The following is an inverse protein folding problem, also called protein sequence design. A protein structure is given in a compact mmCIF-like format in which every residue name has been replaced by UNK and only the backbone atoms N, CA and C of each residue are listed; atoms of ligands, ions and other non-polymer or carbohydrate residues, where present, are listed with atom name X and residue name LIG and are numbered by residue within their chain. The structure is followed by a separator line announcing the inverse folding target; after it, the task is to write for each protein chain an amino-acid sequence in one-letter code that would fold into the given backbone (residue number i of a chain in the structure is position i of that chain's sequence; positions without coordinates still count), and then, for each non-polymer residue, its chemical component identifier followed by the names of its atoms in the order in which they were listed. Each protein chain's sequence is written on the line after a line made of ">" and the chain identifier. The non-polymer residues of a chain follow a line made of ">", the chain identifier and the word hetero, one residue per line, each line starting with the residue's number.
data_IF_140677860463
#
_entry.id   IF_140677860463
#
_cell.length_a   1.000
_cell.length_b   1.000
_cell.length_c   1.000
_cell.angle_alpha   90.00
_cell.angle_beta   90.00
_cell.angle_gamma   90.00
#
_symmetry.space_group_name_H-M   'P 1'
#
loop_
_entity.id
_entity.type
_entity.pdbx_description
1 polymer ?
#
# COMPACT_ATOMS: atom_id res chain seq x y z
N UNK A 1 -11.93 -3.49 14.49
CA UNK A 1 -12.65 -2.58 15.30
C UNK A 1 -13.04 -1.57 14.37
N UNK A 2 -14.45 -1.99 14.14
CA UNK A 2 -15.63 -0.72 13.92
C UNK A 2 -15.40 1.02 14.65
N UNK A 3 -15.07 1.56 13.89
CA UNK A 3 -15.02 2.97 14.40
C UNK A 3 -15.82 4.16 13.87
N UNK A 4 -16.17 5.28 14.64
CA UNK A 4 -16.74 6.40 14.49
C UNK A 4 -15.60 7.61 14.21
N UNK A 5 -14.62 8.01 13.63
CA UNK A 5 -14.43 9.05 13.75
C UNK A 5 -14.51 9.73 13.27
N UNK A 6 -14.93 10.06 11.92
CA UNK A 6 -15.55 10.77 11.08
C UNK A 6 -16.82 10.15 10.20
N UNK A 7 -18.01 10.34 10.09
CA UNK A 7 -18.68 10.12 9.61
C UNK A 7 -19.05 10.09 7.66
N UNK A 8 -18.07 11.30 7.22
CA UNK A 8 -17.98 11.75 5.55
C UNK A 8 -16.86 12.21 5.96
N UNK A 9 -16.07 12.26 4.31
CA UNK A 9 -14.68 12.42 3.98
C UNK A 9 -15.01 14.00 4.26
N UNK A 10 -13.97 14.62 4.85
CA UNK A 10 -13.54 16.35 4.69
C UNK A 10 -13.11 16.72 3.74
N UNK A 11 -12.96 17.99 3.44
CA UNK A 11 -12.31 18.99 2.60
C UNK A 11 -10.91 18.74 2.34
N UNK A 12 -10.32 19.26 1.37
CA UNK A 12 -8.87 19.10 1.33
C UNK A 12 -8.02 20.13 1.73
N UNK A 13 -7.26 20.48 2.57
CA UNK A 13 -6.63 21.61 2.58
C UNK A 13 -5.36 22.03 1.29
N UNK A 14 -4.93 23.01 0.83
CA UNK A 14 -4.37 23.69 -0.09
C UNK A 14 -2.86 22.70 -0.06
N UNK A 15 -2.23 22.08 0.59
CA UNK A 15 -1.44 20.98 1.14
C UNK A 15 -1.69 19.80 0.27
N UNK A 16 -2.87 19.40 0.54
CA UNK A 16 -3.87 18.15 0.32
C UNK A 16 -3.88 18.00 -1.07
N UNK A 17 -4.37 19.52 -1.92
CA UNK A 17 -4.41 19.62 -3.24
C UNK A 17 -3.28 19.68 -4.08
N UNK A 18 -1.81 20.53 -3.25
CA UNK A 18 -0.91 19.53 -4.09
C UNK A 18 0.00 18.35 -3.76
N UNK A 19 -0.71 17.50 -2.91
CA UNK A 19 -0.29 15.78 -2.77
C UNK A 19 -1.17 15.13 -3.94
N UNK A 20 -2.72 15.84 -3.90
CA UNK A 20 -3.74 14.99 -4.76
C UNK A 20 -3.04 15.35 -6.22
N UNK A 21 -2.24 16.19 -6.75
CA UNK A 21 -1.82 16.45 -8.11
C UNK A 21 -0.59 15.48 -8.68
N UNK A 22 0.11 15.34 -7.50
CA UNK A 22 1.10 14.28 -7.49
C UNK A 22 0.61 12.74 -7.40
N UNK A 23 -0.22 12.70 -6.65
CA UNK A 23 -0.96 11.04 -6.78
C UNK A 23 -1.43 11.08 -7.91
N UNK A 24 -2.38 11.79 -8.46
CA UNK A 24 -2.95 11.45 -9.88
C UNK A 24 -2.06 11.75 -11.29
N UNK A 25 -1.11 12.08 -10.60
CA UNK A 25 0.35 12.20 -11.74
C UNK A 25 1.04 10.89 -11.90
N UNK A 26 1.40 10.56 -10.92
CA UNK A 26 1.92 8.98 -10.59
C UNK A 26 1.55 8.32 -10.86
N UNK A 27 -0.27 7.92 -10.37
CA UNK A 27 -1.06 6.94 -11.33
C UNK A 27 -0.96 6.90 -12.60
N UNK A 28 -1.39 8.42 -13.24
CA UNK A 28 -1.29 8.60 -14.64
C UNK A 28 -0.24 8.14 -15.44
N UNK A 29 1.29 7.97 -14.64
CA UNK A 29 2.27 7.72 -15.29
C UNK A 29 2.56 6.15 -14.87
N UNK A 30 2.26 5.46 -13.85
CA UNK A 30 1.96 4.23 -14.06
C UNK A 30 1.16 3.22 -14.82
N UNK A 31 -0.51 4.12 -14.77
CA UNK A 31 -1.63 2.91 -15.14
C UNK A 31 -2.00 3.51 -16.55
N UNK A 32 -1.65 4.92 -16.54
CA UNK A 32 -2.08 5.61 -18.05
C UNK A 32 -0.69 5.19 -18.71
N UNK A 33 0.19 6.13 -18.75
CA UNK A 33 1.01 6.07 -19.82
C UNK A 33 1.49 4.60 -19.92
N UNK A 34 2.38 4.29 -18.67
CA UNK A 34 2.86 2.76 -18.65
C UNK A 34 2.09 1.50 -19.29
N UNK A 35 1.11 1.86 -18.38
CA UNK A 35 -0.35 0.89 -18.44
C UNK A 35 -0.15 -0.90 -17.19
N UNK A 36 -0.17 -2.05 -18.44
CA UNK A 36 -0.24 -2.93 -18.10
C UNK A 36 0.86 -3.11 -17.72
N UNK A 37 1.83 -3.81 -16.36
CA UNK A 37 3.59 -3.72 -15.95
C UNK A 37 3.50 -5.16 -15.33
N UNK A 38 3.32 -6.52 -15.78
CA UNK A 38 4.14 -7.64 -15.35
C UNK A 38 5.34 -8.33 -16.37
N UNK A 39 5.21 -9.28 -15.94
CA UNK A 39 5.81 -10.72 -16.67
C UNK A 39 5.95 -10.49 -18.39
N UNK A 40 4.88 -10.35 -18.47
CA UNK A 40 4.27 -10.49 -19.81
C UNK A 40 4.62 -9.16 -20.50
N UNK A 41 4.96 -8.30 -20.61
CA UNK A 41 4.98 -7.48 -20.13
C UNK A 41 6.06 -6.42 -19.96
N UNK A 42 7.49 -7.36 -20.02
CA UNK A 42 8.63 -6.62 -19.23
C UNK A 42 9.16 -5.77 -19.39
N UNK A 43 9.06 -5.47 -20.83
CA UNK A 43 9.81 -3.93 -20.76
C UNK A 43 8.60 -2.98 -19.94
N UNK A 44 7.82 -2.92 -20.10
CA UNK A 44 7.26 -1.90 -18.86
C UNK A 44 7.19 -2.40 -17.62
N UNK A 45 6.70 -3.68 -17.11
CA UNK A 45 7.51 -3.80 -15.62
C UNK A 45 8.86 -3.07 -15.44
N UNK A 46 9.92 -2.96 -16.09
CA UNK A 46 10.57 -2.33 -15.79
C UNK A 46 10.75 -0.99 -16.29
N UNK A 47 10.19 -0.05 -16.89
CA UNK A 47 9.99 1.02 -17.11
C UNK A 47 8.88 1.55 -15.89
N UNK A 48 8.24 0.81 -15.43
CA UNK A 48 7.72 1.01 -13.49
C UNK A 48 8.53 1.51 -13.16
N UNK A 49 9.75 0.09 -12.55
CA UNK A 49 10.49 0.23 -12.10
C UNK A 49 11.10 1.28 -11.88
N UNK A 50 12.11 1.60 -13.18
CA UNK A 50 13.12 2.77 -13.75
C UNK A 50 12.32 3.98 -13.15
N UNK A 51 10.48 4.67 -13.23
CA UNK A 51 9.97 5.58 -13.06
C UNK A 51 10.38 5.19 -11.03
N UNK A 52 10.03 4.31 -10.76
CA UNK A 52 10.18 4.30 -9.09
C UNK A 52 11.38 5.01 -8.67
N UNK A 53 12.27 4.44 -8.89
CA UNK A 53 13.70 4.45 -8.80
C UNK A 53 14.08 5.82 -8.75
N UNK A 54 14.13 6.62 -10.26
CA UNK A 54 13.78 8.09 -10.42
C UNK A 54 13.28 9.02 -9.53
N UNK A 55 12.15 8.49 -9.24
CA UNK A 55 11.29 9.31 -8.49
C UNK A 55 11.57 9.23 -7.28
N UNK A 56 12.48 8.59 -6.60
CA UNK A 56 12.78 8.17 -5.45
C UNK A 56 14.57 8.98 -5.06
N UNK A 57 15.36 8.75 -6.38
CA UNK A 57 16.22 9.61 -6.67
C UNK A 57 16.00 11.59 -6.31
N UNK A 58 14.90 11.40 -7.49
CA UNK A 58 14.69 13.29 -7.31
C UNK A 58 14.36 13.63 -6.23
N UNK A 59 13.83 12.95 -5.00
CA UNK A 59 13.84 13.30 -3.58
C UNK A 59 14.71 13.08 -2.93
N UNK A 60 16.51 12.72 -3.44
CA UNK A 60 16.98 13.22 -2.45
C UNK A 60 17.53 11.80 -2.06
N UNK A 61 16.72 10.72 -1.97
CA UNK A 61 17.00 9.91 -1.21
C UNK A 61 17.94 8.45 -1.95
N UNK A 62 18.51 7.64 -0.95
CA UNK A 62 18.94 6.85 -1.14
C UNK A 62 18.32 5.32 -1.60
N UNK A 63 18.43 4.91 -3.03
CA UNK A 63 17.83 4.39 -3.71
C UNK A 63 18.62 3.00 -3.96
N UNK A 64 18.15 1.57 -3.53
CA UNK A 64 18.80 0.04 -3.72
C UNK A 64 17.67 -0.33 -4.91
N UNK A 65 17.98 -1.25 -5.73
CA UNK A 65 17.45 -2.11 -6.51
C UNK A 65 17.67 -3.89 -5.43
N UNK A 66 16.45 -3.89 -5.08
CA UNK A 66 16.72 -5.62 -4.28
C UNK A 66 16.33 -6.78 -5.48
N UNK A 67 17.52 -6.62 -6.08
CA UNK A 67 17.69 -7.90 -7.75
C UNK A 67 17.43 -9.19 -7.04
N UNK A 68 16.25 -10.11 -7.80
CA UNK A 68 16.50 -11.52 -7.86
C UNK A 68 16.54 -11.84 -9.18
N UNK A 69 16.52 -12.99 -9.36
CA UNK A 69 16.25 -14.06 -10.57
C UNK A 69 14.71 -14.54 -10.83
N UNK A 70 14.09 -14.40 -11.89
CA UNK A 70 13.09 -15.32 -11.88
C UNK A 70 12.79 -15.68 -13.42
N UNK A 71 12.83 -17.14 -14.05
CA UNK A 71 12.99 -17.39 -15.24
C UNK A 71 13.89 -16.64 -16.01
N UNK A 72 14.90 -16.69 -15.86
CA UNK A 72 15.83 -16.02 -16.91
C UNK A 72 15.48 -14.77 -16.71
N UNK A 73 14.96 -14.25 -15.71
CA UNK A 73 14.43 -12.33 -15.80
C UNK A 73 15.14 -11.91 -15.08
N UNK A 74 15.71 -10.73 -14.05
CA UNK A 74 15.66 -9.84 -13.40
C UNK A 74 14.86 -9.21 -12.89
N UNK A 75 14.04 -9.46 -11.44
CA UNK A 75 12.83 -8.80 -11.08
C UNK A 75 13.33 -8.11 -9.79
N UNK A 76 13.06 -6.25 -9.70
CA UNK A 76 13.74 -5.73 -8.95
C UNK A 76 12.43 -4.96 -8.17
N UNK A 77 12.80 -5.35 -6.52
CA UNK A 77 11.91 -4.33 -5.56
C UNK A 77 12.50 -3.24 -5.56
N UNK A 78 12.42 -2.29 -5.41
CA UNK A 78 13.13 -0.37 -5.36
C UNK A 78 12.63 -0.15 -4.21
N UNK A 79 13.61 0.14 -3.42
CA UNK A 79 13.79 0.63 -2.02
C UNK A 79 14.39 2.08 -1.89
N UNK A 80 13.53 2.49 -1.22
CA UNK A 80 14.61 4.07 -0.65
C UNK A 80 14.31 4.49 1.04
N UNK A 81 15.56 4.41 1.75
CA UNK A 81 15.80 5.03 2.96
C UNK A 81 15.97 5.51 3.33
N UNK A 82 15.77 6.49 4.98
CA UNK A 82 15.94 7.08 5.41
C UNK A 82 16.43 6.21 6.65
N UNK A 83 17.35 7.25 7.09
CA UNK A 83 17.78 6.24 7.86
C UNK A 83 17.73 7.11 9.57
N UNK A 84 17.45 5.97 10.37
CA UNK A 84 17.23 6.64 11.57
C UNK A 84 18.11 6.25 12.84
N UNK A 85 18.60 6.89 13.97
CA UNK A 85 19.54 6.48 15.19
C UNK A 85 19.10 5.63 15.94
N UNK A 86 17.97 4.62 15.68
CA UNK A 86 17.60 3.70 16.47
C UNK A 86 17.69 2.18 15.60
N UNK A 87 17.53 0.51 15.98
CA UNK A 87 17.94 -0.33 14.89
C UNK A 87 16.70 -0.03 14.79
N UNK A 88 15.74 -0.29 15.30
CA UNK A 88 13.94 -0.32 14.55
C UNK A 88 13.77 0.24 13.12
N UNK A 89 12.86 -1.13 12.43
CA UNK A 89 12.72 -0.41 10.74
C UNK A 89 11.29 -0.12 10.92
N UNK A 90 10.85 0.35 10.61
CA UNK A 90 9.24 0.98 9.85
C UNK A 90 8.90 0.64 8.20
N UNK A 91 9.00 -0.31 7.67
CA UNK A 91 8.73 -0.63 5.91
C UNK A 91 7.16 0.16 5.72
N UNK A 92 7.08 0.80 4.59
CA UNK A 92 6.00 1.08 3.91
C UNK A 92 6.27 0.84 2.60
N UNK A 93 5.28 0.06 2.05
CA UNK A 93 5.49 -0.40 0.57
C UNK A 93 4.17 -1.21 -0.14
N UNK A 94 4.00 -1.17 -1.24
CA UNK A 94 2.86 -1.76 -2.04
C UNK A 94 3.81 -2.55 -3.55
N UNK A 95 3.10 -3.21 -4.32
CA UNK A 95 3.63 -3.75 -5.14
C UNK A 95 3.06 -2.74 -6.68
N UNK A 96 3.76 -2.77 -7.53
CA UNK A 96 3.63 -2.06 -8.65
C UNK A 96 3.71 -2.59 -10.36
N UNK A 97 3.28 -3.74 -9.80
CA UNK A 97 2.80 -4.70 -11.14
C UNK A 97 1.66 -4.66 -11.25
N UNK A 98 1.09 -5.45 -12.55
CA UNK A 98 -0.30 -5.17 -12.42
C UNK A 98 -1.44 -6.94 -12.85
N UNK A 99 -2.24 -6.99 -12.81
CA UNK A 99 -2.06 -8.51 -13.20
C UNK A 99 -2.72 -8.22 -14.53
N UNK A 100 -2.25 -9.51 -15.27
CA UNK A 100 -2.71 -9.77 -16.71
C UNK A 100 -3.62 -9.22 -17.51
N UNK A 101 -3.75 -8.46 -18.34
CA UNK A 101 -5.00 -7.59 -18.91
C UNK A 101 -5.23 -6.53 -18.39
N UNK A 102 -4.77 -6.27 -17.02
CA UNK A 102 -5.25 -4.76 -16.24
C UNK A 102 -4.38 -4.06 -16.53
N UNK A 103 -4.32 -2.30 -16.49
CA UNK A 103 -3.19 -1.27 -16.21
C UNK A 103 -3.28 -0.89 -14.91
N UNK A 104 -3.81 -1.86 -14.30
CA UNK A 104 -3.71 -1.42 -12.86
C UNK A 104 -3.90 -0.40 -11.95
N UNK A 105 -4.49 0.60 -12.17
CA UNK A 105 -4.39 2.00 -11.51
C UNK A 105 -4.61 2.16 -10.39
N UNK A 106 -5.55 1.40 -9.91
CA UNK A 106 -6.50 1.04 -8.00
C UNK A 106 -5.54 -0.27 -8.08
N UNK A 107 -5.46 -1.41 -8.84
CA UNK A 107 -4.35 -2.07 -8.22
C UNK A 107 -3.22 -2.62 -9.07
N UNK A 108 -2.43 -2.26 -8.89
CA UNK A 108 -1.66 -1.20 -7.73
C UNK A 108 -1.11 0.04 -7.41
N UNK A 109 -1.69 0.85 -8.72
CA UNK A 109 -0.87 2.35 -9.21
C UNK A 109 -1.16 3.48 -8.13
N UNK A 110 -2.29 2.94 -7.15
CA UNK A 110 -2.35 3.67 -6.09
C UNK A 110 -1.65 3.64 -5.14
N UNK A 111 -1.28 2.16 -4.76
CA UNK A 111 -0.60 2.05 -3.39
C UNK A 111 1.33 2.64 -3.55
N UNK A 112 1.93 1.99 -4.71
CA UNK A 112 2.81 2.46 -5.89
C UNK A 112 2.70 4.62 -5.38
N UNK A 113 2.28 4.88 -6.23
CA UNK A 113 2.10 6.34 -5.89
C UNK A 113 2.28 7.16 -4.77
N UNK A 114 1.38 6.32 -3.40
CA UNK A 114 1.06 6.72 -2.30
C UNK A 114 2.35 6.54 -1.66
N UNK A 115 3.14 5.68 -2.03
CA UNK A 115 4.78 4.92 -1.42
C UNK A 115 5.36 5.98 -1.81
N UNK A 116 5.58 6.60 -3.29
CA UNK A 116 6.14 7.91 -3.97
C UNK A 116 6.44 8.91 -3.10
N UNK A 117 5.01 9.36 -3.06
CA UNK A 117 4.39 10.23 -2.31
C UNK A 117 4.93 10.78 -0.72
N UNK A 118 5.01 9.75 -0.05
CA UNK A 118 5.40 9.52 1.41
C UNK A 118 6.45 9.24 1.30
N UNK A 119 7.31 8.59 0.56
CA UNK A 119 9.07 8.88 0.52
C UNK A 119 9.35 10.58 0.28
N UNK A 120 8.67 10.97 -0.46
CA UNK A 120 9.39 12.71 -0.42
C UNK A 120 8.69 13.21 0.43
N UNK A 121 7.31 13.06 1.10
CA UNK A 121 7.16 13.91 2.33
C UNK A 121 8.23 14.41 3.38
N UNK A 122 8.61 12.37 3.54
CA UNK A 122 9.54 12.28 4.87
C UNK A 122 11.81 12.41 4.21
N UNK A 123 11.44 13.09 3.04
CA UNK A 123 13.33 12.87 2.42
C UNK A 123 13.87 13.53 3.15
N UNK A 124 13.65 14.81 3.63
CA UNK A 124 14.40 15.54 4.35
C UNK A 124 14.25 15.50 6.13
N UNK A 125 13.41 14.30 6.56
CA UNK A 125 13.21 14.13 7.70
C UNK A 125 14.23 13.64 8.96
N UNK A 126 14.41 13.84 9.77
CA UNK A 126 15.37 12.60 10.70
C UNK A 126 14.67 11.88 11.77
N UNK A 127 13.71 10.84 11.45
CA UNK A 127 13.16 9.86 12.53
C UNK A 127 14.05 9.05 13.36
N UNK A 128 13.48 9.14 14.38
CA UNK A 128 14.33 7.97 15.29
C UNK A 128 14.60 6.16 14.73
N UNK A 129 13.43 5.80 14.49
CA UNK A 129 13.46 4.81 13.57
C UNK A 129 13.78 4.65 12.10
N UNK A 130 14.29 3.61 11.23
CA UNK A 130 14.81 3.90 9.77
C UNK A 130 13.38 3.70 9.37
N UNK A 131 12.95 4.59 8.47
CA UNK A 131 12.25 3.90 7.36
C UNK A 131 12.49 4.22 6.06
N UNK A 132 11.95 2.81 5.59
CA UNK A 132 12.25 2.27 4.11
C UNK A 132 10.63 2.45 3.46
N UNK A 133 10.70 2.73 2.12
CA UNK A 133 9.79 3.13 1.49
C UNK A 133 9.84 1.79 -0.02
N UNK A 134 8.78 0.88 -0.21
CA UNK A 134 9.37 -0.20 -0.72
C UNK A 134 7.91 -0.36 -2.11
N UNK A 135 8.68 -0.51 -3.45
CA UNK A 135 7.96 -0.90 -4.14
C UNK A 135 8.21 -2.16 -4.65
N UNK A 136 7.11 -3.49 -4.72
CA UNK A 136 7.63 -4.90 -4.51
C UNK A 136 6.97 -5.13 -5.84
N UNK A 137 7.84 -6.10 -6.56
CA UNK A 137 7.86 -6.63 -7.72
C UNK A 137 6.50 -8.22 -7.81
N UNK A 138 6.39 -8.50 -8.60
CA UNK A 138 5.07 -9.93 -8.88
C UNK A 138 4.67 -10.37 -7.54
N UNK A 139 3.87 -9.47 -7.11
CA UNK A 139 2.95 -9.80 -6.18
C UNK A 139 1.49 -10.71 -7.01
N UNK A 140 1.25 -9.84 -7.85
CA UNK A 140 -0.07 -10.30 -8.59
C UNK A 140 0.11 -12.14 -9.29
N UNK A 141 -0.81 -13.13 -9.37
CA UNK A 141 -0.73 -14.01 -10.49
C UNK A 141 -0.09 -14.17 -11.78
N UNK A 142 0.87 -15.11 -11.59
CA UNK A 142 0.82 -16.33 -10.84
C UNK A 142 1.68 -16.32 -10.03
N UNK A 143 2.42 -15.32 -9.54
CA UNK A 143 3.67 -15.06 -8.31
C UNK A 143 2.68 -14.89 -6.70
N UNK A 144 1.48 -14.80 -7.08
CA UNK A 144 0.57 -14.56 -5.60
C UNK A 144 1.04 -16.03 -4.70
N UNK A 145 1.04 -15.29 -3.55
CA UNK A 145 1.73 -16.31 -2.84
C UNK A 145 2.56 -17.27 -2.98
N UNK A 146 3.56 -17.27 -4.18
CA UNK A 146 4.78 -17.96 -4.04
C UNK A 146 6.22 -17.64 -3.40
N UNK A 147 7.04 -18.24 -3.75
CA UNK A 147 8.23 -18.08 -3.20
C UNK A 147 8.65 -17.29 -5.00
N UNK A 148 8.23 -16.54 -5.32
CA UNK A 148 8.69 -15.90 -6.52
C UNK A 148 8.12 -14.13 -6.43
N UNK A 149 7.02 -14.29 -5.33
CA UNK A 149 6.87 -12.81 -5.05
C UNK A 149 7.60 -11.70 -4.15
N UNK A 150 8.17 -11.17 -4.80
CA UNK A 150 8.77 -9.92 -4.52
C UNK A 150 9.07 -9.40 -3.26
N UNK A 151 7.68 -9.40 -2.50
CA UNK A 151 7.73 -8.92 -0.92
C UNK A 151 8.20 -10.28 -0.01
N UNK A 152 8.04 -11.20 -0.97
CA UNK A 152 8.55 -12.36 0.36
C UNK A 152 9.54 -12.47 0.33
N UNK A 153 10.30 -12.49 -1.20
CA UNK A 153 11.84 -12.11 -1.22
C UNK A 153 12.83 -11.35 -0.60
N UNK A 154 12.08 -10.04 -0.49
CA UNK A 154 12.67 -9.03 0.61
C UNK A 154 12.41 -9.22 2.06
N UNK A 155 11.21 -10.15 2.10
CA UNK A 155 11.28 -10.47 4.50
C UNK A 155 12.15 -11.15 4.35
N UNK A 156 12.32 -12.18 3.55
CA UNK A 156 13.45 -13.37 3.83
C UNK A 156 14.71 -12.63 3.74
N UNK A 157 15.04 -11.95 2.74
CA UNK A 157 16.37 -11.23 2.94
C UNK A 157 16.44 -10.33 4.19
N UNK A 158 15.46 -9.60 4.58
CA UNK A 158 15.38 -8.57 5.73
C UNK A 158 15.90 -9.79 6.78
N UNK A 159 15.17 -10.92 7.07
CA UNK A 159 15.38 -11.62 7.91
C UNK A 159 16.53 -12.19 8.23
N UNK A 160 17.29 -12.49 7.06
CA UNK A 160 18.62 -13.11 6.67
C UNK A 160 19.71 -12.50 7.29
N UNK A 161 19.33 -10.90 6.84
CA UNK A 161 20.44 -9.54 7.16
C UNK A 161 19.96 -9.47 9.01
N UNK A 162 19.19 -9.97 9.71
CA UNK A 162 18.84 -9.63 10.96
C UNK A 162 18.43 -8.31 11.00
N UNK A 163 17.20 -7.86 10.19
CA UNK A 163 16.67 -6.03 9.90
C UNK A 163 15.40 -6.52 11.18
N UNK A 164 15.90 -5.47 11.97
CA UNK A 164 14.46 -5.14 12.79
C UNK A 164 13.36 -4.98 12.69
N UNK A 165 12.35 -5.27 11.94
CA UNK A 165 11.15 -4.62 11.16
C UNK A 165 10.41 -4.48 12.59
N UNK A 166 10.06 -3.46 13.21
CA UNK A 166 9.05 -3.14 13.90
C UNK A 166 7.13 -3.29 13.32
N UNK A 167 7.37 -2.78 12.35
CA UNK A 167 6.12 -2.61 11.75
C UNK A 167 6.31 -2.40 10.22
N UNK A 168 5.29 -3.00 9.53
CA UNK A 168 4.88 -3.32 7.90
C UNK A 168 3.44 -2.24 7.20
N UNK A 169 3.37 -1.60 6.74
CA UNK A 169 2.46 -1.18 6.59
C UNK A 169 2.10 -1.38 4.44
N UNK A 170 1.50 -2.23 4.02
CA UNK A 170 1.17 -2.92 3.10
C UNK A 170 0.40 -1.95 2.50
N UNK A 171 0.24 -0.91 1.36
CA UNK A 171 -1.15 0.09 0.90
C UNK A 171 -1.19 -0.83 -0.56
N UNK A 172 -2.45 -0.88 -0.72
CA UNK A 172 -3.05 -1.93 -1.14
C UNK A 172 -4.42 -1.62 -1.84
N UNK A 173 -4.42 -1.38 -2.93
CA UNK A 173 -6.01 -0.86 -3.44
C UNK A 173 -6.84 0.20 -2.78
N UNK A 174 -6.23 1.42 -2.84
CA UNK A 174 -6.75 3.02 -1.32
C UNK A 174 -6.72 3.51 -2.65
N UNK A 175 -8.05 3.89 -3.58
CA UNK A 175 -8.23 5.20 -4.54
C UNK A 175 -9.62 4.42 -4.41
N UNK A 176 -10.16 3.87 -4.72
CA UNK A 176 -11.59 3.32 -5.23
C UNK A 176 -12.88 3.89 -3.63
N UNK A 177 -13.38 4.44 -3.85
CA UNK A 177 -14.92 4.93 -2.92
C UNK A 177 -15.94 4.95 -3.28
N UNK A 178 -17.38 4.63 -2.87
CA UNK A 178 -18.71 4.98 -3.09
C UNK A 178 -19.44 5.19 -2.04
N UNK A 179 -20.35 6.09 -2.24
CA UNK A 179 -21.28 6.27 -1.05
C UNK A 179 -23.34 5.88 -1.55
N UNK A 180 -22.64 4.99 -2.83
CA UNK A 180 -24.05 4.40 -2.77
C UNK A 180 -24.36 3.04 -1.90
N UNK A 181 -26.00 2.62 -1.44
CA UNK A 181 -25.95 1.85 -0.72
C UNK A 181 -25.63 0.29 -1.48
N UNK A 182 -25.15 -0.36 -0.05
CA UNK A 182 -24.96 -1.86 -0.66
C UNK A 182 -23.40 -1.89 -1.26
N UNK A 183 -22.37 -0.77 -1.50
CA UNK A 183 -21.49 -0.71 -2.29
C UNK A 183 -20.17 -1.43 -1.70
N UNK A 184 -20.53 -2.15 -0.30
CA UNK A 184 -19.84 -2.52 -0.02
C UNK A 184 -20.06 -3.91 0.45
N UNK A 185 -19.69 -5.20 0.10
CA UNK A 185 -19.59 -6.79 0.33
C UNK A 185 -18.52 -7.17 1.33
N UNK A 186 -18.22 -8.47 2.13
CA UNK A 186 -17.67 -9.02 2.89
C UNK A 186 -17.61 -10.68 2.27
N UNK A 187 -16.47 -11.07 2.84
CA UNK A 187 -16.06 -12.63 2.53
C UNK A 187 -16.97 -13.45 3.21
N UNK A 188 -17.13 -13.12 4.63
CA UNK A 188 -18.02 -14.03 5.06
C UNK A 188 -19.69 -12.88 5.46
N UNK A 189 -20.76 -13.53 5.43
CA UNK A 189 -22.04 -12.53 5.82
C UNK A 189 -22.18 -12.02 7.43
N UNK A 190 -21.59 -12.76 8.54
CA UNK A 190 -21.57 -12.51 9.54
C UNK A 190 -20.77 -11.14 10.02
N UNK A 191 -19.49 -10.59 8.93
CA UNK A 191 -18.64 -9.27 8.35
C UNK A 191 -19.38 -8.23 8.57
N UNK A 192 -20.80 -8.16 7.64
CA UNK A 192 -21.52 -7.42 6.98
C UNK A 192 -22.23 -6.86 8.24
N UNK A 193 -22.85 -7.97 9.39
CA UNK A 193 -23.45 -7.30 10.71
C UNK A 193 -22.68 -6.05 11.58
N UNK A 194 -21.30 -6.03 11.54
CA UNK A 194 -20.82 -5.05 12.43
C UNK A 194 -19.80 -4.31 11.47
N UNK A 195 -19.78 -4.47 9.99
CA UNK A 195 -19.49 -3.30 9.55
C UNK A 195 -19.94 -2.52 8.34
N UNK A 196 -19.69 -1.54 7.96
CA UNK A 196 -20.63 -0.78 7.29
C UNK A 196 -20.96 -1.55 5.82
N UNK A 197 -22.21 -1.10 5.16
CA UNK A 197 -22.41 -1.79 4.05
C UNK A 197 -22.06 -0.43 2.75
N UNK A 198 -21.65 0.71 3.22
CA UNK A 198 -21.87 1.72 1.96
C UNK A 198 -19.69 1.63 1.98
N UNK A 199 -19.18 1.99 0.72
CA UNK A 199 -18.01 1.78 0.40
C UNK A 199 -17.24 2.78 0.89
N UNK A 200 -17.37 3.62 0.99
CA UNK A 200 -17.16 5.25 1.63
C UNK A 200 -16.05 5.20 2.89
N UNK A 201 -15.37 4.22 3.20
CA UNK A 201 -14.33 4.21 4.51
C UNK A 201 -13.03 3.54 3.83
N UNK A 202 -11.80 3.52 4.54
CA UNK A 202 -10.50 3.04 4.38
C UNK A 202 -10.20 1.72 5.37
N UNK A 203 -10.27 0.28 4.63
CA UNK A 203 -10.09 -0.56 5.94
C UNK A 203 -8.51 -0.65 6.64
N UNK A 204 -8.31 -1.56 7.43
CA UNK A 204 -6.78 -1.84 7.97
C UNK A 204 -7.05 -2.96 8.44
N UNK A 205 -6.34 -4.10 7.98
CA UNK A 205 -6.50 -5.38 8.03
C UNK A 205 -5.34 -6.51 8.81
N UNK A 206 -5.51 -6.82 9.40
CA UNK A 206 -3.93 -7.83 10.02
C UNK A 206 -4.41 -8.68 10.62
N UNK A 207 -3.73 -9.94 10.65
CA UNK A 207 -3.85 -11.22 11.23
C UNK A 207 -3.92 -10.73 11.73
N UNK A 208 -4.23 -12.29 13.15
CA UNK A 208 -4.67 -12.09 14.80
C UNK A 208 -2.98 -11.38 15.58
N UNK A 209 -1.95 -12.30 15.45
CA UNK A 209 -0.64 -11.81 16.02
C UNK A 209 0.10 -10.30 15.51
N UNK A 210 -0.77 -9.78 13.97
CA UNK A 210 -0.13 -8.29 14.20
C UNK A 210 -1.19 -7.26 14.83
N UNK A 211 -2.57 -7.70 15.50
CA UNK A 211 -3.43 -6.81 15.99
C UNK A 211 -2.73 -5.15 17.23
N UNK A 212 -2.42 -5.85 17.68
CA UNK A 212 -1.12 -4.69 18.33
C UNK A 212 -1.46 -3.52 17.78
N UNK A 213 -0.29 -3.72 16.46
CA UNK A 213 0.14 -2.91 15.46
C UNK A 213 -1.30 -2.40 14.90
N UNK A 214 -2.21 -2.95 14.21
CA UNK A 214 -3.08 -2.61 14.05
C UNK A 214 -3.88 -1.47 14.88
N UNK A 215 -3.96 -1.95 15.96
CA UNK A 215 -4.64 -1.00 17.12
C UNK A 215 -3.96 0.23 16.91
N UNK A 216 -2.17 0.83 16.96
CA UNK A 216 -2.06 1.75 17.06
C UNK A 216 -2.20 2.15 16.09
N UNK A 217 -1.83 1.88 14.96
CA UNK A 217 -1.29 2.75 13.79
C UNK A 217 -3.04 3.42 13.50
N UNK A 218 -4.34 2.59 13.50
CA UNK A 218 -5.93 2.95 13.47
C UNK A 218 -6.27 3.81 14.61
N UNK A 219 -5.93 3.87 15.24
CA UNK A 219 -5.78 4.73 16.64
C UNK A 219 -5.19 6.13 16.25
N UNK A 220 -3.56 6.21 15.76
CA UNK A 220 -3.06 6.87 15.33
C UNK A 220 -4.02 7.94 13.88
N UNK A 221 -4.26 6.73 12.82
CA UNK A 221 -4.58 7.51 11.91
C UNK A 221 -5.94 8.32 12.63
N UNK A 222 -6.81 7.61 13.15
CA UNK A 222 -8.54 8.42 13.94
C UNK A 222 -7.93 9.89 14.53
N UNK A 223 -6.73 9.74 14.97
CA UNK A 223 -6.89 11.42 15.35
C UNK A 223 -6.81 12.14 14.65
N UNK A 224 -6.24 12.48 13.05
CA UNK A 224 -6.17 14.04 12.55
C UNK A 224 -7.10 13.13 10.78
N UNK A 225 -6.94 12.17 10.70
CA UNK A 225 -7.44 11.52 9.95
C UNK A 225 -9.56 12.01 9.49
N UNK A 226 -9.16 12.68 7.97
CA UNK A 226 -10.74 13.12 7.27
C UNK A 226 -11.61 12.42 6.62
N UNK A 227 -11.42 11.47 7.02
CA UNK A 227 -11.65 9.92 6.06
C UNK A 227 -12.54 8.85 6.89
N UNK A 228 -13.78 8.36 6.86
CA UNK A 228 -13.98 7.05 8.21
C UNK A 228 -12.80 6.29 7.68
N UNK A 229 -12.78 5.56 8.39
CA UNK A 229 -11.74 4.10 8.72
C UNK A 229 -12.25 3.33 9.17
N UNK A 230 -12.12 1.60 8.96
CA UNK A 230 -12.38 0.45 9.79
C UNK A 230 -11.07 -0.26 9.81
N UNK A 231 -11.37 -0.89 11.03
CA UNK A 231 -10.24 -2.41 11.16
C UNK A 231 -10.40 -3.37 11.49
N UNK A 232 -9.80 -4.18 11.01
CA UNK A 232 -10.23 -6.03 11.10
C UNK A 232 -8.95 -7.55 11.40
N UNK A 233 -8.72 -7.22 12.75
CA UNK A 233 -7.98 -8.16 12.60
C UNK A 233 -8.22 -9.49 13.05
N UNK A 234 -8.02 -10.46 11.88
CA UNK A 234 -8.79 -11.65 11.39
C UNK A 234 -7.76 -12.84 11.05
N UNK A 235 -8.43 -13.84 11.54
CA UNK A 235 -7.36 -15.21 10.92
C UNK A 235 -7.19 -15.35 9.46
N UNK A 236 -5.79 -14.97 9.45
CA UNK A 236 -4.96 -15.59 8.22
C UNK A 236 -5.90 -16.11 6.49
N UNK A 237 -6.81 -17.09 7.01
CA UNK A 237 -7.09 -17.65 6.19
C UNK A 237 -8.78 -17.51 5.93
N UNK A 238 -8.92 -16.24 6.17
CA UNK A 238 -10.21 -15.68 5.78
C UNK A 238 -10.08 -14.97 4.63
N UNK A 239 -10.59 -15.25 3.61
CA UNK A 239 -10.26 -14.59 1.98
C UNK A 239 -10.33 -12.83 2.08
N UNK A 240 -9.53 -12.33 1.24
CA UNK A 240 -8.55 -11.01 1.67
C UNK A 240 -8.19 -10.72 2.98
N UNK A 241 -8.00 -11.33 3.73
CA UNK A 241 -6.73 -10.59 5.14
C UNK A 241 -5.16 -11.14 4.52
N UNK A 242 -4.96 -12.07 3.95
CA UNK A 242 -3.76 -12.58 3.47
C UNK A 242 -3.18 -12.07 2.01
N UNK A 243 -4.51 -11.28 1.43
CA UNK A 243 -4.17 -10.68 -0.18
C UNK A 243 -3.23 -9.67 0.07
N UNK A 244 -2.32 -9.46 -0.13
CA UNK A 244 -1.10 -8.51 -0.51
C UNK A 244 0.28 -8.62 0.06
N UNK A 245 1.03 -8.09 -0.03
CA UNK A 245 2.58 -7.86 0.45
C UNK A 245 2.64 -7.93 2.46
N UNK A 246 1.72 -7.67 2.80
CA UNK A 246 1.88 -7.94 4.25
C UNK A 246 2.03 -9.13 4.41
N UNK A 247 1.53 -10.30 4.07
CA UNK A 247 1.25 -11.47 3.79
C UNK A 247 3.07 -12.03 4.04
N UNK A 248 3.32 -11.46 3.26
CA UNK A 248 5.10 -12.48 3.30
C UNK A 248 6.13 -11.58 4.45
N UNK A 249 5.76 -10.63 5.16
CA UNK A 249 6.30 -10.12 6.28
C UNK A 249 5.58 -11.36 7.26
N UNK A 250 4.53 -11.48 7.83
CA UNK A 250 4.09 -12.74 8.53
C UNK A 250 4.90 -13.81 7.99
N UNK A 251 5.22 -14.27 7.33
CA UNK A 251 5.79 -15.53 6.78
C UNK A 251 6.95 -15.81 7.53
N UNK A 252 7.75 -14.77 7.81
CA UNK A 252 8.91 -14.22 8.60
C UNK A 252 8.93 -13.33 9.82
N UNK A 253 7.81 -13.61 10.72
CA UNK A 253 7.53 -13.25 11.85
C UNK A 253 7.52 -12.01 12.32
N UNK A 254 7.55 -11.01 11.05
CA UNK A 254 6.75 -9.73 10.85
C UNK A 254 5.42 -9.45 11.42
N UNK A 255 5.57 -8.09 11.95
CA UNK A 255 3.77 -7.79 12.20
C UNK A 255 3.56 -7.04 11.35
N UNK A 256 2.54 -7.09 10.28
CA UNK A 256 2.17 -6.25 9.12
C UNK A 256 1.00 -5.87 9.27
N UNK A 257 0.49 -4.83 8.28
CA UNK A 257 -0.86 -4.78 8.63
C UNK A 257 -0.86 -4.36 6.68
N UNK A 258 -2.12 -4.23 6.40
CA UNK A 258 -2.73 -4.16 4.93
C UNK A 258 -3.57 -2.75 5.02
N UNK A 259 -3.59 -1.80 4.36
CA UNK A 259 -4.34 -0.48 4.45
C UNK A 259 -4.99 -0.79 3.04
N UNK A 260 -6.59 -0.42 2.72
CA UNK A 260 -7.02 -1.59 1.49
C UNK A 260 -8.57 -0.27 1.52
N UNK A 261 -8.77 -0.05 0.36
CA UNK A 261 -10.12 -0.06 0.27
C UNK A 261 -11.37 -0.77 0.07
N UNK A 262 -10.63 -2.26 0.02
CA UNK A 262 -11.20 -3.53 0.13
C UNK A 262 -11.53 -4.36 -1.36
N UNK A 263 -11.06 -3.91 -2.35
CA UNK A 263 -10.86 -3.78 -3.81
C UNK A 263 -12.07 -5.45 -4.30
N UNK A 264 -11.72 -6.28 -4.16
CA UNK A 264 -12.77 -7.65 -4.73
C UNK A 264 -13.81 -7.05 -3.97
N UNK A 265 -14.35 -6.65 -3.00
CA UNK A 265 -15.17 -6.08 -1.89
C UNK A 265 -16.15 -5.07 -2.48
N UNK A 266 -15.71 -4.57 -2.92
CA UNK A 266 -16.39 -2.93 -3.33
C UNK A 266 -15.69 -2.46 -5.09
N UNK A 267 -14.88 -2.31 -5.30
CA UNK A 267 -13.80 -1.55 -6.65
C UNK A 267 -14.11 -3.36 -8.22
N UNK A 268 -15.57 -2.34 -8.78
CA UNK A 268 -16.30 -3.23 -9.80
C UNK A 268 -15.28 -3.59 -10.72
N UNK A 269 -13.97 -3.08 -11.13
CA UNK A 269 -13.29 -3.08 -11.81
C UNK A 269 -11.94 -3.77 -11.52
N UNK A 270 -12.11 -4.49 -10.59
CA UNK A 270 -10.78 -5.11 -9.65
C UNK A 270 -10.48 -6.35 -10.90
N UNK A 271 -9.03 -6.43 -11.01
CA UNK A 271 -8.46 -7.12 -12.34
C UNK A 271 -9.16 -7.13 -13.40
N UNK A 272 -9.37 -5.81 -14.31
CA UNK A 272 -9.98 -5.60 -15.23
C UNK A 272 -9.31 -5.05 -16.34
N UNK A 273 -9.58 -4.66 -17.90
CA UNK A 273 -9.08 -3.63 -18.44
C UNK A 273 -9.46 -2.18 -18.12
N UNK A 274 -10.73 -2.20 -17.15
CA UNK A 274 -10.91 -1.34 -16.93
C UNK A 274 -10.41 -0.18 -15.87
N UNK A 275 -9.92 -1.35 -15.13
CA UNK A 275 -8.58 -0.71 -13.74
C UNK A 275 -8.05 0.83 -14.30
N UNK A 276 -8.56 1.86 -14.69
CA UNK A 276 -8.01 3.29 -15.26
C UNK A 276 -8.06 4.45 -14.24
N UNK A 277 -7.05 5.31 -14.32
CA UNK A 277 -6.90 6.48 -13.19
C UNK A 277 -8.02 7.27 -13.34
N UNK A 278 -8.78 6.91 -14.39
CA UNK A 278 -9.87 8.15 -14.54
C UNK A 278 -10.85 7.49 -13.45
N UNK A 279 -11.31 5.93 -12.82
CA UNK A 279 -12.27 5.50 -11.75
C UNK A 279 -12.50 5.78 -10.64
N UNK A 280 -10.87 6.58 -10.14
CA UNK A 280 -10.25 6.59 -9.05
C UNK A 280 -10.71 8.00 -7.90
N UNK A 281 -11.18 8.32 -7.00
CA UNK A 281 -11.55 9.25 -6.27
C UNK A 281 -10.18 10.26 -4.98
N UNK A 282 -9.82 10.92 -6.14
CA UNK A 282 -8.61 11.09 -5.71
C UNK A 282 -8.35 12.11 -4.65
N UNK A 283 -9.80 12.26 -4.04
CA UNK A 283 -9.96 13.38 -2.91
C UNK A 283 -9.68 12.69 -1.73
N UNK A 284 -10.44 11.49 -1.81
CA UNK A 284 -10.22 10.32 -1.06
C UNK A 284 -8.91 10.08 -0.87
N UNK A 285 -8.75 9.86 -2.10
CA UNK A 285 -7.23 8.93 -1.87
C UNK A 285 -6.30 10.07 -1.01
N UNK A 286 -6.31 10.81 -1.52
CA UNK A 286 -5.53 11.55 -1.04
C UNK A 286 -5.54 12.18 0.77
N UNK A 287 -6.57 12.11 1.06
CA UNK A 287 -6.73 11.83 2.65
C UNK A 287 -6.54 10.36 3.24
N UNK A 288 -6.32 9.60 2.96
CA UNK A 288 -5.72 7.91 2.99
C UNK A 288 -4.20 8.45 3.24
N UNK A 289 -4.14 8.94 2.27
CA UNK A 289 -2.41 8.96 2.04
C UNK A 289 -1.83 10.42 3.25
N UNK A 290 -2.77 11.58 3.41
CA UNK A 290 -2.26 12.27 3.97
C UNK A 290 -2.08 11.63 5.57
N UNK A 291 -3.42 10.88 6.11
CA UNK A 291 -3.72 10.34 7.40
C UNK A 291 -2.55 9.20 7.46
N UNK A 292 -2.33 8.37 6.95
CA UNK A 292 -1.40 7.29 6.89
C UNK A 292 0.36 8.11 6.93
N UNK A 293 0.47 9.63 6.20
CA UNK A 293 1.74 10.16 6.38
C UNK A 293 2.00 10.59 7.93
N UNK A 294 0.68 10.82 8.66
CA UNK A 294 0.44 11.31 9.96
C UNK A 294 0.75 10.14 11.23
N UNK A 295 0.41 8.78 10.59
CA UNK A 295 0.94 7.24 11.47
C UNK A 295 2.16 7.00 11.11
N UNK A 296 2.99 7.54 10.16
CA UNK A 296 4.05 6.77 10.03
C UNK A 296 4.97 7.94 11.01
N UNK A 297 5.14 9.33 11.03
CA UNK A 297 5.42 10.44 11.85
C UNK A 297 5.26 10.06 13.16
N UNK A 298 4.10 9.50 13.48
CA UNK A 298 4.30 9.24 14.90
C UNK A 298 4.90 7.63 15.59
N UNK A 299 4.41 7.08 14.43
CA UNK A 299 5.42 5.44 14.82
C UNK A 299 7.05 5.91 14.08
N UNK A 300 7.39 6.39 13.60
CA UNK A 300 9.04 6.64 13.58
C UNK A 300 9.73 7.39 14.83
N UNK A 301 9.34 8.21 15.87
CA UNK A 301 9.41 9.34 16.31
C UNK A 301 9.50 10.27 16.01
N UNK A 302 9.84 11.46 15.50
CA UNK A 302 10.19 12.49 15.55
C UNK A 302 10.53 13.54 16.47
#
# INVERSE_FOLDING_TARGET
>A
MPGKNVSKAGPLSPDEGVLREELRANVQKLAGEIGERNMWHYARLNAAADFIEDSFSRAGLRTRRDTYEMRGQPCHNIEAEIPGNRPEIIVIGAHYDSVFGSPGANDNGTGAAATLALARRFASAKPKHTLRFVAFVNEEPPYFLSGEMGSLVYARRCKERGDKISAMISLETIGYFSDAPDSQTYPSPGLGVFYPKVGNFIGFVSNVKSRALLRRVIKLFRRNAKIPSEGASLPAFIPGVSWSDQWSFWQHGYSAIMVTDTAPFRYPYYHSSNDTPDKLDYDRFTLVVSGIGEVIENLSGF
#
